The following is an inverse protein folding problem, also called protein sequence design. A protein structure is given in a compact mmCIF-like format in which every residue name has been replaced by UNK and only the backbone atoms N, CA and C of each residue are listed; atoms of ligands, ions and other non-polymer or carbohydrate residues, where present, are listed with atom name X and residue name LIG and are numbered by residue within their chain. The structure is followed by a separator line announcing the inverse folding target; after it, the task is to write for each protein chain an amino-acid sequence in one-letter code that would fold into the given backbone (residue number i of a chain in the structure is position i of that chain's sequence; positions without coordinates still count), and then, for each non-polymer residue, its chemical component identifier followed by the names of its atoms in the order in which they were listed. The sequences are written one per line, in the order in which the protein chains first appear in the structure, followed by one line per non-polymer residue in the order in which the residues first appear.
data_IF_153486422660
#
_entry.id   IF_153486422660
#
_cell.length_a   1.000
_cell.length_b   1.000
_cell.length_c   1.000
_cell.angle_alpha   90.00
_cell.angle_beta   90.00
_cell.angle_gamma   90.00
#
_symmetry.space_group_name_H-M   'P 1'
#
loop_
_entity.id
_entity.type
_entity.pdbx_description
1 polymer ?
#
# COMPACT_ATOMS: atom_id res chain seq x y z
N UNK A 1 15.97 12.70 13.45
CA UNK A 1 14.44 12.72 14.33
C UNK A 1 14.02 13.00 13.23
N UNK A 2 13.49 13.33 11.73
CA UNK A 2 12.69 12.88 11.24
C UNK A 2 12.48 12.01 10.26
N UNK A 3 13.48 10.78 10.22
CA UNK A 3 13.73 9.50 9.44
C UNK A 3 12.80 8.82 10.66
N UNK A 4 13.29 8.58 11.43
CA UNK A 4 13.24 8.03 12.94
C UNK A 4 11.42 8.07 13.50
N UNK A 5 11.11 9.53 13.48
CA UNK A 5 9.80 10.28 13.85
C UNK A 5 8.82 9.23 13.02
N UNK A 6 9.05 8.86 11.28
CA UNK A 6 8.22 8.36 10.45
C UNK A 6 8.46 6.99 9.89
N UNK A 7 9.47 6.50 10.09
CA UNK A 7 9.88 5.26 9.73
C UNK A 7 8.95 4.39 9.84
N UNK A 8 8.32 3.76 10.71
CA UNK A 8 7.00 3.42 11.31
C UNK A 8 6.25 3.68 10.68
N UNK A 9 5.94 4.75 10.47
CA UNK A 9 4.19 4.74 9.78
C UNK A 9 4.60 4.26 8.39
N UNK A 10 5.80 5.28 7.87
CA UNK A 10 5.82 4.96 5.85
C UNK A 10 6.06 3.17 6.28
N UNK A 11 6.90 2.56 6.64
CA UNK A 11 6.94 1.32 6.93
C UNK A 11 5.88 0.06 6.66
N UNK A 12 5.00 0.49 7.47
CA UNK A 12 3.48 -0.04 7.47
C UNK A 12 2.40 0.06 6.24
N UNK A 13 2.99 1.33 5.57
CA UNK A 13 2.14 1.77 4.14
C UNK A 13 2.68 1.07 3.55
N UNK A 14 3.99 0.79 3.20
CA UNK A 14 4.76 0.73 2.23
C UNK A 14 5.00 -1.24 2.20
N UNK A 15 4.76 -1.93 3.37
CA UNK A 15 4.24 -3.38 3.60
C UNK A 15 2.96 -3.49 3.00
N UNK A 16 2.24 -2.49 3.64
CA UNK A 16 0.68 -2.96 2.87
C UNK A 16 0.50 -2.86 1.25
N UNK A 17 1.79 -2.05 0.96
CA UNK A 17 1.21 -2.16 -0.62
C UNK A 17 2.13 -3.62 -1.25
N UNK A 18 3.41 -3.87 -0.47
CA UNK A 18 4.71 -4.83 -1.20
C UNK A 18 4.57 -6.17 -0.47
N UNK A 19 3.87 -6.34 0.66
CA UNK A 19 4.14 -8.08 1.49
C UNK A 19 5.27 -8.93 1.37
N UNK A 20 6.13 -7.72 1.52
CA UNK A 20 7.50 -8.51 1.24
C UNK A 20 8.46 -7.29 2.48
N UNK A 21 8.65 -7.88 3.37
CA UNK A 21 9.68 -6.81 4.61
C UNK A 21 10.96 -6.62 4.28
N UNK A 22 11.64 -7.54 3.34
CA UNK A 22 13.27 -7.01 2.89
C UNK A 22 12.90 -5.71 2.09
N UNK A 23 11.89 -5.79 1.18
CA UNK A 23 11.21 -4.99 0.15
C UNK A 23 10.82 -3.34 0.82
N UNK A 24 10.09 -3.72 2.04
CA UNK A 24 9.48 -2.23 2.20
C UNK A 24 10.13 -2.22 2.96
N UNK A 25 11.57 -2.30 3.80
CA UNK A 25 12.73 -1.71 4.14
C UNK A 25 13.91 -0.56 3.19
N UNK A 26 13.75 -1.62 1.74
CA UNK A 26 14.09 -0.94 1.07
C UNK A 26 13.54 0.44 0.53
N UNK A 27 12.32 0.09 0.53
CA UNK A 27 11.43 1.14 -0.11
C UNK A 27 11.67 2.42 0.92
N UNK A 28 11.55 1.90 2.24
CA UNK A 28 10.76 3.11 2.93
C UNK A 28 12.02 4.06 2.85
N UNK A 29 13.74 3.83 3.10
CA UNK A 29 15.00 3.80 2.35
C UNK A 29 15.07 4.86 1.63
N UNK A 30 14.24 4.06 0.16
CA UNK A 30 14.34 4.72 -1.21
C UNK A 30 13.34 6.35 -0.75
N UNK A 31 12.47 6.12 -0.48
CA UNK A 31 11.13 6.86 -0.22
C UNK A 31 11.78 8.33 0.63
N UNK A 32 12.41 7.54 1.81
CA UNK A 32 12.94 9.05 2.36
C UNK A 32 14.07 9.97 1.46
N UNK A 33 14.88 9.15 0.94
CA UNK A 33 16.17 9.01 0.00
C UNK A 33 15.33 10.47 -0.91
N UNK A 34 13.95 9.82 -1.70
CA UNK A 34 13.19 11.34 -2.47
C UNK A 34 12.82 11.70 -2.29
N UNK A 35 12.56 11.88 -1.16
CA UNK A 35 11.68 12.71 -0.14
C UNK A 35 12.63 14.30 0.49
N UNK A 36 14.12 13.91 0.42
CA UNK A 36 15.20 14.92 0.79
C UNK A 36 15.31 15.46 -0.43
N UNK A 37 15.58 14.25 -1.44
CA UNK A 37 15.92 15.18 -3.16
C UNK A 37 14.31 16.03 -3.59
N UNK A 38 13.12 15.62 -3.24
CA UNK A 38 12.34 16.32 -3.54
C UNK A 38 12.04 17.50 -2.44
N UNK A 39 12.88 17.92 -1.69
CA UNK A 39 11.78 18.66 -0.20
C UNK A 39 11.86 20.26 -1.10
N UNK A 40 12.12 20.33 -1.90
CA UNK A 40 12.20 22.03 -2.76
C UNK A 40 10.84 22.05 -2.79
N UNK A 41 10.08 20.87 -3.23
CA UNK A 41 8.86 20.73 -4.06
C UNK A 41 7.70 20.48 -2.73
N UNK A 42 8.41 20.83 -2.12
CA UNK A 42 7.24 20.65 -0.88
C UNK A 42 6.64 21.83 -0.50
N UNK A 43 5.22 21.82 -0.25
CA UNK A 43 4.17 23.03 0.14
C UNK A 43 3.82 22.90 1.38
N UNK A 44 4.20 23.86 2.46
CA UNK A 44 3.77 23.96 3.67
C UNK A 44 2.57 23.83 4.12
N UNK A 45 1.57 24.49 2.98
CA UNK A 45 0.04 24.34 3.02
C UNK A 45 -0.62 22.93 3.00
N UNK A 46 0.63 22.15 3.14
CA UNK A 46 0.16 20.57 3.44
C UNK A 46 0.82 19.94 4.38
N UNK A 47 0.33 19.08 5.22
CA UNK A 47 0.96 18.36 6.33
C UNK A 47 1.86 17.55 5.43
N UNK A 48 3.50 17.72 6.21
CA UNK A 48 4.66 16.86 6.16
C UNK A 48 4.45 15.47 5.46
N UNK A 49 3.40 14.97 6.65
CA UNK A 49 3.15 13.64 6.55
C UNK A 49 2.66 13.24 5.55
N UNK A 50 1.80 14.22 5.38
CA UNK A 50 0.42 13.54 3.76
C UNK A 50 1.43 13.76 2.66
N UNK A 51 2.37 14.62 2.46
CA UNK A 51 3.77 14.91 1.23
C UNK A 51 4.04 13.14 1.01
N UNK A 52 4.96 13.17 2.29
CA UNK A 52 5.74 12.06 2.24
C UNK A 52 4.85 10.64 2.17
N UNK A 53 3.87 10.08 2.79
CA UNK A 53 3.24 9.58 2.12
C UNK A 53 2.33 9.09 0.75
N UNK A 54 2.55 10.45 -0.12
CA UNK A 54 2.35 10.16 -1.38
C UNK A 54 3.78 9.81 -1.88
N UNK A 55 4.79 10.26 -1.30
CA UNK A 55 6.15 9.14 -2.02
C UNK A 55 6.15 7.75 -1.62
N UNK A 56 5.72 7.81 -0.72
CA UNK A 56 5.89 6.20 -0.38
C UNK A 56 4.95 5.31 -1.11
N UNK A 57 3.67 6.00 -1.05
CA UNK A 57 2.78 4.86 -1.74
C UNK A 57 2.79 4.71 -2.92
N UNK A 58 3.73 5.92 -3.78
CA UNK A 58 3.83 6.09 -5.51
C UNK A 58 4.90 5.21 -5.59
N UNK A 59 6.03 5.20 -4.47
CA UNK A 59 7.87 4.55 -4.90
C UNK A 59 7.18 2.98 -4.64
N UNK A 60 6.26 2.15 -4.09
CA UNK A 60 6.01 1.29 -3.35
C UNK A 60 5.15 0.84 -4.81
N UNK A 61 3.79 1.72 -5.37
CA UNK A 61 3.43 1.60 -6.38
C UNK A 61 4.08 0.92 -7.59
N UNK A 62 5.22 2.00 -8.10
CA UNK A 62 5.99 1.91 -9.36
C UNK A 62 6.79 0.63 -9.21
N UNK A 63 7.25 0.19 -7.88
CA UNK A 63 7.98 -1.45 -7.99
C UNK A 63 7.33 -2.24 -7.66
N UNK A 64 5.58 -2.17 -7.79
CA UNK A 64 4.91 -3.50 -8.15
C UNK A 64 4.94 -3.55 -9.28
N UNK A 65 4.69 -2.36 -10.05
CA UNK A 65 4.66 -2.46 -11.47
C UNK A 65 6.22 -2.88 -12.03
N UNK A 66 7.15 -2.45 -12.08
CA UNK A 66 8.31 -3.12 -12.53
C UNK A 66 8.18 -3.91 -12.24
N UNK A 67 8.37 -4.79 -11.31
CA UNK A 67 8.07 -6.43 -10.49
C UNK A 67 7.32 -6.95 -11.39
N UNK A 68 6.23 -6.89 -12.17
CA UNK A 68 5.07 -7.08 -13.07
C UNK A 68 5.98 -7.10 -14.26
N UNK A 69 6.18 -5.76 -14.96
CA UNK A 69 6.62 -5.99 -15.98
C UNK A 69 7.78 -6.75 -16.36
N UNK A 70 8.64 -6.97 -15.55
CA UNK A 70 9.92 -7.75 -15.75
C UNK A 70 9.26 -9.15 -15.27
N UNK A 71 8.85 -9.63 -14.72
CA UNK A 71 8.04 -10.77 -14.80
C UNK A 71 7.44 -11.29 -15.91
N UNK A 72 6.59 -10.19 -16.75
CA UNK A 72 6.31 -10.55 -18.28
C UNK A 72 7.43 -10.83 -19.55
N UNK A 73 8.17 -9.60 -19.09
CA UNK A 73 9.14 -9.70 -19.93
C UNK A 73 10.01 -11.17 -20.11
N UNK A 74 9.69 -11.89 -19.05
CA UNK A 74 10.48 -13.10 -18.98
C UNK A 74 10.05 -14.26 -19.19
N UNK A 75 8.74 -14.47 -19.66
CA UNK A 75 7.88 -15.24 -19.85
C UNK A 75 8.09 -15.78 -21.14
N UNK A 76 8.69 -16.60 -21.90
CA UNK A 76 8.10 -17.42 -23.44
C UNK A 76 8.30 -18.84 -23.04
N UNK A 77 8.81 -20.29 -23.00
CA UNK A 77 7.46 -20.68 -22.66
C UNK A 77 6.78 -21.04 -21.40
N UNK A 78 5.48 -21.79 -21.10
CA UNK A 78 5.34 -22.68 -20.24
C UNK A 78 5.39 -24.13 -20.21
N UNK A 79 6.02 -24.68 -18.99
CA UNK A 79 5.84 -26.06 -18.34
C UNK A 79 6.66 -26.38 -17.35
N UNK A 80 5.93 -26.23 -15.80
CA UNK A 80 6.38 -27.35 -14.94
C UNK A 80 5.24 -27.70 -13.86
N UNK A 81 4.45 -28.44 -13.80
CA UNK A 81 3.89 -29.17 -12.39
C UNK A 81 4.67 -29.12 -11.71
N UNK A 82 3.48 -28.95 -10.09
CA UNK A 82 3.79 -29.19 -8.97
C UNK A 82 4.74 -28.13 -8.21
N UNK A 83 4.18 -27.98 -6.92
CA UNK A 83 4.79 -26.77 -6.12
C UNK A 83 3.67 -26.48 -5.23
N UNK A 84 3.11 -26.57 -4.01
CA UNK A 84 2.62 -25.86 -2.89
C UNK A 84 3.67 -25.17 -2.14
N UNK A 85 3.24 -23.83 -2.17
CA UNK A 85 3.97 -23.19 -1.00
C UNK A 85 3.02 -22.62 0.26
N UNK A 86 3.46 -23.45 1.31
CA UNK A 86 2.93 -22.89 2.07
C UNK A 86 3.96 -21.80 2.84
N UNK A 87 3.55 -20.79 3.27
CA UNK A 87 4.58 -19.94 3.93
C UNK A 87 3.62 -19.53 4.80
N UNK A 88 4.26 -20.43 5.87
CA UNK A 88 4.20 -20.37 7.46
C UNK A 88 5.18 -18.92 7.72
N UNK A 89 4.83 -17.97 8.14
CA UNK A 89 5.27 -16.87 8.80
C UNK A 89 4.57 -17.02 10.31
N UNK A 90 5.38 -17.62 11.15
CA UNK A 90 5.18 -17.58 12.69
C UNK A 90 5.42 -16.44 13.08
N UNK A 91 4.43 -14.96 13.20
CA UNK A 91 4.07 -14.25 13.99
C UNK A 91 4.82 -14.23 15.74
N UNK A 92 5.54 -13.81 16.08
CA UNK A 92 6.27 -13.56 17.67
C UNK A 92 6.16 -12.28 18.28
N UNK A 93 5.01 -12.15 18.01
CA UNK A 93 3.69 -11.56 18.90
C UNK A 93 2.35 -11.40 19.03
N UNK A 94 1.77 -12.00 19.30
CA UNK A 94 0.38 -11.61 19.67
C UNK A 94 -0.44 -13.43 19.93
N UNK A 95 -1.48 -13.18 21.04
CA UNK A 95 -1.96 -13.84 21.75
C UNK A 95 -2.87 -15.02 21.11
N UNK A 96 -2.55 -16.33 21.67
CA UNK A 96 -2.67 -17.29 19.92
C UNK A 96 -4.41 -18.26 20.04
N UNK A 97 -5.58 -17.58 20.94
CA UNK A 97 -6.67 -18.35 20.77
C UNK A 97 -8.32 -17.20 20.16
N UNK A 98 -7.43 -16.42 19.82
CA UNK A 98 -8.29 -15.27 18.98
C UNK A 98 -8.18 -14.97 17.44
N UNK A 99 -7.22 -15.86 17.46
CA UNK A 99 -6.32 -14.96 16.09
C UNK A 99 -6.39 -15.54 14.62
N UNK A 100 -7.01 -16.76 14.69
CA UNK A 100 -6.86 -17.68 13.72
C UNK A 100 -8.43 -16.80 12.29
N UNK A 101 -9.28 -16.56 12.90
CA UNK A 101 -10.21 -16.05 12.02
C UNK A 101 -9.78 -14.84 11.78
N UNK A 102 -9.80 -13.62 12.58
CA UNK A 102 -9.41 -12.28 12.68
C UNK A 102 -8.07 -12.49 11.32
N UNK A 103 -7.03 -13.35 11.43
CA UNK A 103 -5.62 -13.54 10.60
C UNK A 103 -6.29 -13.81 8.89
N UNK A 104 -7.18 -14.63 8.81
CA UNK A 104 -7.93 -15.13 7.78
C UNK A 104 -8.55 -13.72 7.21
N UNK A 105 -9.56 -12.90 8.07
CA UNK A 105 -10.10 -11.91 7.48
C UNK A 105 -9.16 -10.65 7.16
N UNK A 106 -7.65 -10.67 8.05
CA UNK A 106 -7.25 -9.95 7.47
C UNK A 106 -6.64 -9.92 6.37
N UNK A 107 -6.08 -11.48 6.35
CA UNK A 107 -5.27 -11.81 4.96
C UNK A 107 -6.95 -10.97 3.95
N UNK A 108 -7.96 -11.62 3.94
CA UNK A 108 -8.90 -11.40 3.09
C UNK A 108 -9.20 -10.08 2.29
N UNK A 109 -9.10 -8.79 3.52
CA UNK A 109 -9.37 -7.55 3.44
C UNK A 109 -7.58 -7.30 2.16
N UNK A 110 -7.15 -7.75 2.85
CA UNK A 110 -5.41 -7.26 2.11
C UNK A 110 -5.65 -7.38 1.22
N UNK A 111 -5.50 -8.60 0.80
CA UNK A 111 -6.02 -9.53 -0.78
C UNK A 111 -6.99 -8.56 -1.28
N UNK A 112 -7.99 -8.16 -0.67
CA UNK A 112 -9.06 -7.98 -2.08
C UNK A 112 -8.70 -6.09 -2.31
N UNK A 113 -7.76 -5.46 -1.06
CA UNK A 113 -7.22 -4.03 -1.51
C UNK A 113 -6.12 -4.28 -2.48
N UNK A 114 -5.25 -5.39 -2.48
CA UNK A 114 -4.35 -6.17 -3.81
C UNK A 114 -5.18 -5.74 -5.03
N UNK A 115 -6.14 -6.11 -5.02
CA UNK A 115 -6.72 -6.77 -6.41
C UNK A 115 -7.54 -5.63 -6.85
N UNK A 116 -7.54 -3.80 -6.17
CA UNK A 116 -7.84 -2.65 -6.57
C UNK A 116 -7.13 -2.70 -7.35
N UNK A 117 -7.72 -1.64 -8.78
CA UNK A 117 -6.82 -0.82 -9.60
C UNK A 117 -6.13 0.30 -8.47
N UNK A 118 -5.35 0.45 -9.62
CA UNK A 118 -3.77 1.80 -8.67
C UNK A 118 -4.77 2.96 -8.57
N UNK A 119 -5.29 3.73 -8.80
CA UNK A 119 -5.51 4.83 -8.99
C UNK A 119 -6.94 4.33 -7.43
N UNK A 120 -7.42 3.18 -7.23
CA UNK A 120 -8.37 3.03 -6.29
C UNK A 120 -7.61 2.43 -4.98
N UNK A 121 -6.68 1.63 -5.07
CA UNK A 121 -5.81 1.11 -4.14
C UNK A 121 -4.85 2.42 -3.17
N UNK A 122 -4.23 3.27 -4.14
CA UNK A 122 -3.82 4.73 -3.91
C UNK A 122 -4.89 5.00 -2.45
N UNK A 123 -6.02 5.18 -2.90
CA UNK A 123 -6.56 6.62 -2.40
C UNK A 123 -7.48 6.19 -0.71
N UNK A 124 -7.51 4.43 -1.03
CA UNK A 124 -7.56 3.69 0.24
C UNK A 124 -7.02 3.70 0.98
N UNK A 125 -5.74 3.50 0.94
CA UNK A 125 -4.60 2.86 1.70
C UNK A 125 -3.85 4.73 2.14
N UNK A 126 -4.09 5.53 1.47
CA UNK A 126 -4.32 7.05 2.13
C UNK A 126 -4.96 8.01 3.38
N UNK A 127 -6.25 7.12 2.64
CA UNK A 127 -7.53 7.46 3.87
C UNK A 127 -7.51 6.67 4.90
N UNK A 128 -7.23 5.18 5.34
CA UNK A 128 -7.14 4.40 6.35
C UNK A 128 -6.19 5.27 7.26
N UNK A 129 -5.28 6.15 7.03
CA UNK A 129 -4.67 7.14 8.13
C UNK A 129 -5.34 7.89 8.42
N UNK A 130 -6.06 7.74 10.26
CA UNK A 130 -6.76 8.14 10.78
C UNK A 130 -6.66 10.10 10.73
N UNK A 131 -5.54 10.64 10.34
CA UNK A 131 -5.16 11.73 10.22
C UNK A 131 -5.56 12.24 8.55
N UNK A 132 -5.93 11.58 7.78
CA UNK A 132 -5.78 12.26 6.37
C UNK A 132 -7.35 12.55 5.79
N UNK A 133 -8.15 13.34 5.79
CA UNK A 133 -9.08 14.58 4.60
C UNK A 133 -9.07 14.63 3.39
N UNK A 134 -10.25 14.31 2.81
CA UNK A 134 -10.25 14.18 1.27
C UNK A 134 -9.97 15.18 0.54
N UNK A 135 -9.36 16.71 1.23
CA UNK A 135 -8.58 17.63 1.11
C UNK A 135 -7.38 17.11 0.65
N UNK A 136 -6.60 16.76 2.03
CA UNK A 136 -5.32 16.63 1.73
C UNK A 136 -5.12 15.70 0.78
N UNK A 137 -5.97 14.73 0.63
CA UNK A 137 -5.51 13.69 -0.43
C UNK A 137 -5.52 14.13 -1.83
N UNK A 138 -6.70 15.02 -1.96
CA UNK A 138 -6.58 15.82 -3.25
C UNK A 138 -5.54 16.70 -3.38
N UNK A 139 -5.14 17.34 -2.75
CA UNK A 139 -4.26 18.22 -2.64
C UNK A 139 -2.82 17.50 -3.11
N UNK A 140 -2.65 16.26 -2.38
CA UNK A 140 -1.35 15.55 -2.66
C UNK A 140 -1.44 14.99 -3.74
N UNK A 141 -2.65 14.45 -3.83
CA UNK A 141 -2.52 13.95 -5.71
C UNK A 141 -2.51 14.79 -6.95
N UNK A 142 -3.10 16.59 -6.23
CA UNK A 142 -3.18 17.43 -7.47
C UNK A 142 -4.69 16.79 -8.69
N UNK A 143 -5.43 16.46 -7.51
CA UNK A 143 -6.46 16.08 -8.19
C UNK A 143 -7.94 16.49 -7.68
N UNK A 144 -9.18 16.98 -8.37
CA UNK A 144 -10.36 17.54 -7.67
C UNK A 144 -10.39 16.75 -6.29
N UNK A 145 -11.16 17.43 -5.31
CA UNK A 145 -12.05 16.54 -3.69
C UNK A 145 -12.78 15.75 -4.73
N UNK A 146 -13.46 16.31 -5.30
CA UNK A 146 -14.96 15.25 -5.84
C UNK A 146 -14.38 13.94 -6.55
N UNK A 147 -12.92 13.80 -7.46
CA UNK A 147 -12.25 12.67 -8.36
C UNK A 147 -11.73 12.12 -7.00
N UNK A 148 -11.55 12.39 -5.96
CA UNK A 148 -11.28 11.65 -4.24
C UNK A 148 -12.17 11.17 -4.21
N UNK A 149 -13.29 11.71 -3.41
CA UNK A 149 -14.46 11.04 -3.01
C UNK A 149 -14.84 10.10 -4.42
N UNK A 150 -15.07 10.25 -5.35
CA UNK A 150 -15.69 9.11 -6.37
C UNK A 150 -14.72 7.88 -6.45
N UNK A 151 -13.37 8.08 -6.44
CA UNK A 151 -12.10 7.19 -6.43
C UNK A 151 -12.15 5.74 -4.99
N UNK A 152 -12.90 6.92 -3.97
CA UNK A 152 -12.75 5.95 -2.76
C UNK A 152 -14.03 5.31 -2.63
N UNK A 153 -15.36 5.66 -2.78
CA UNK A 153 -16.88 5.63 -2.96
C UNK A 153 -16.28 4.41 -4.00
N UNK A 154 -15.69 4.12 -5.32
CA UNK A 154 -15.45 3.45 -6.17
C UNK A 154 -14.84 1.96 -5.75
N UNK A 155 -13.59 2.63 -4.68
CA UNK A 155 -12.54 1.44 -4.33
C UNK A 155 -13.54 0.54 -3.44
N UNK A 156 -14.33 0.99 -1.96
CA UNK A 156 -15.28 0.91 -1.51
C UNK A 156 -15.77 -0.32 -2.13
N UNK A 157 -16.61 0.15 -3.73
CA UNK A 157 -17.62 -0.98 -3.52
C UNK A 157 -16.99 -1.88 -4.36
N UNK A 158 -15.74 -1.57 -5.21
CA UNK A 158 -15.35 -3.40 -5.07
C UNK A 158 -14.66 -3.91 -4.32
N UNK A 159 -13.95 -3.09 -3.21
CA UNK A 159 -13.87 -4.06 -2.32
C UNK A 159 -15.26 -4.92 -1.13
N UNK A 160 -16.14 -4.44 -1.41
CA UNK A 160 -17.72 -4.63 -0.89
C UNK A 160 -18.18 -6.13 -1.79
N UNK A 161 -18.10 -5.70 -3.15
CA UNK A 161 -18.28 -7.02 -3.95
C UNK A 161 -17.01 -8.22 -3.97
N UNK A 162 -16.34 -7.56 -3.83
CA UNK A 162 -14.68 -8.99 -3.27
C UNK A 162 -14.91 -9.71 -2.08
N UNK A 163 -15.48 -9.44 -0.77
CA UNK A 163 -15.92 -9.53 0.22
C UNK A 163 -16.72 -9.78 0.29
N UNK A 164 -18.06 -9.66 -0.21
CA UNK A 164 -19.26 -10.51 -0.25
C UNK A 164 -18.61 -11.69 -1.07
N UNK A 165 -18.23 -12.03 -2.23
CA UNK A 165 -17.84 -12.85 -2.93
C UNK A 165 -16.89 -14.14 -1.73
N UNK A 166 -16.65 -13.73 -1.03
CA UNK A 166 -15.24 -14.68 0.45
C UNK A 166 -16.13 -15.30 1.33
N UNK A 167 -17.11 -14.90 1.31
CA UNK A 167 -18.29 -15.08 2.40
C UNK A 167 -19.35 -16.38 1.74
#
# INVERSE_FOLDING_TARGET
MLFEAHKQSIFHIVFKIVHNKEEAQDLVQETFIKAFGSLKTYNPNYRFTTWLFKIAANSSIDHIRKKRINAFSLDRPVETEEGQVNVDVADSSYNPERDLSDKQKQVSITAAIDSLPEKYKQVIIMRHQEDQSYEDIAKALKVPVGTVKARIFRARELLKKKLKSLR
#
